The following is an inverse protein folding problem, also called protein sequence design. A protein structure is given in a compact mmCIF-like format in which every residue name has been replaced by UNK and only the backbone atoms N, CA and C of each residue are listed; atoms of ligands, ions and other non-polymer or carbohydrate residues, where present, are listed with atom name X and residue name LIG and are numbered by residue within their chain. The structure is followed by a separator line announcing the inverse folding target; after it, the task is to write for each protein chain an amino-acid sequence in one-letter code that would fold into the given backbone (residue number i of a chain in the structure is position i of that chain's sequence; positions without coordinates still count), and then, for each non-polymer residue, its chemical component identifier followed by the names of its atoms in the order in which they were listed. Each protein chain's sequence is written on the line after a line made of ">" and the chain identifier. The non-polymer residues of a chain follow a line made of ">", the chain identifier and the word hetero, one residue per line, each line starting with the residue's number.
data_IF_771343639064
#
_entry.id   IF_771343639064
#
_cell.length_a   1.000
_cell.length_b   1.000
_cell.length_c   1.000
_cell.angle_alpha   90.00
_cell.angle_beta   90.00
_cell.angle_gamma   90.00
#
_symmetry.space_group_name_H-M   'P 1'
#
loop_
_entity.id
_entity.type
_entity.pdbx_description
1 polymer ?
#
# COMPACT_ATOMS: atom_id res chain seq x y z
N UNK A 1 -9.41 -4.76 -0.68
CA UNK A 1 -10.96 -3.86 -1.12
C UNK A 1 -10.71 -3.36 -0.58
N UNK A 2 -11.16 -2.99 0.81
CA UNK A 2 -11.00 -1.87 1.87
C UNK A 2 -10.12 -0.84 1.45
N UNK A 3 -8.88 -1.53 1.43
CA UNK A 3 -7.54 -0.06 1.08
C UNK A 3 -7.62 1.02 0.02
N UNK A 4 -7.89 -0.08 -1.34
CA UNK A 4 -8.43 0.02 -2.69
C UNK A 4 -9.71 0.94 -2.65
N UNK A 5 -10.78 0.56 -1.97
CA UNK A 5 -12.02 1.27 -1.83
C UNK A 5 -11.97 2.67 -1.42
N UNK A 6 -11.02 2.69 0.08
CA UNK A 6 -10.36 3.68 0.93
C UNK A 6 -9.76 4.84 0.01
N UNK A 7 -8.60 4.24 -1.09
CA UNK A 7 -8.00 5.36 -1.72
C UNK A 7 -8.83 6.34 -2.64
N UNK A 8 -9.78 4.99 -3.55
CA UNK A 8 -10.51 5.83 -4.34
C UNK A 8 -11.86 6.90 -3.86
N UNK A 9 -12.00 6.75 -2.57
CA UNK A 9 -12.61 7.79 -2.01
C UNK A 9 -12.29 8.89 -1.97
N UNK A 10 -10.79 9.07 -1.90
CA UNK A 10 -10.33 10.29 -2.18
C UNK A 10 -9.29 10.68 -3.28
N UNK A 11 -9.99 10.02 -4.32
CA UNK A 11 -9.76 10.39 -6.08
C UNK A 11 -8.49 9.61 -6.25
N UNK A 12 -7.78 8.68 -5.95
CA UNK A 12 -6.56 8.00 -5.84
C UNK A 12 -6.87 7.17 -7.49
N UNK A 13 -5.86 6.54 -7.87
CA UNK A 13 -5.48 5.67 -9.10
C UNK A 13 -4.79 4.75 -8.46
N UNK A 14 -5.01 3.16 -8.72
CA UNK A 14 -4.75 2.17 -7.84
C UNK A 14 -4.24 1.19 -9.49
N UNK A 15 -2.64 0.87 -9.48
CA UNK A 15 -2.07 -0.10 -9.84
C UNK A 15 -1.86 -1.24 -9.22
N UNK A 16 -2.16 -2.07 -9.49
CA UNK A 16 -1.92 -3.28 -8.64
C UNK A 16 -1.51 -4.73 -9.36
N UNK A 17 -0.86 -5.45 -8.22
CA UNK A 17 -0.10 -6.89 -8.52
C UNK A 17 -0.52 -7.49 -7.53
N UNK A 18 -0.94 -8.84 -7.53
CA UNK A 18 -0.73 -10.38 -6.50
C UNK A 18 -0.62 -11.40 -7.39
N UNK A 19 0.16 -12.31 -7.64
CA UNK A 19 0.60 -13.29 -8.31
C UNK A 19 -0.51 -14.16 -8.16
N UNK A 20 -1.83 -13.99 -7.06
CA UNK A 20 -2.43 -15.09 -6.65
C UNK A 20 -4.12 -14.73 -6.98
N UNK A 21 -4.25 -13.30 -6.69
CA UNK A 21 -5.31 -12.14 -6.67
C UNK A 21 -5.99 -11.89 -7.89
N UNK A 22 -5.01 -11.86 -8.93
CA UNK A 22 -5.49 -11.20 -9.89
C UNK A 22 -6.79 -10.97 -10.68
N UNK A 23 -6.83 -12.71 -10.91
CA UNK A 23 -8.51 -13.06 -11.51
C UNK A 23 -9.49 -12.68 -11.12
N UNK A 24 -9.39 -12.85 -9.67
CA UNK A 24 -10.56 -12.89 -8.41
C UNK A 24 -10.31 -11.69 -8.34
N UNK A 25 -9.46 -10.08 -8.46
CA UNK A 25 -9.69 -8.96 -8.41
C UNK A 25 -10.63 -8.76 -9.08
N UNK A 26 -9.99 -8.80 -10.43
CA UNK A 26 -10.74 -8.60 -11.82
C UNK A 26 -12.08 -9.01 -11.67
N UNK A 27 -12.58 -10.00 -11.31
CA UNK A 27 -13.85 -10.69 -11.43
C UNK A 27 -15.16 -9.70 -10.40
N UNK A 28 -14.44 -9.03 -9.16
CA UNK A 28 -14.98 -8.13 -8.46
C UNK A 28 -14.95 -6.95 -8.75
N UNK A 29 -14.08 -6.09 -9.32
CA UNK A 29 -14.21 -4.64 -10.19
C UNK A 29 -14.28 -4.69 -11.20
N UNK A 30 -14.34 -5.56 -11.72
CA UNK A 30 -14.50 -5.85 -13.27
C UNK A 30 -13.23 -4.51 -14.22
N UNK A 31 -14.21 -3.78 -15.18
CA UNK A 31 -13.40 -2.91 -15.81
C UNK A 31 -13.74 -1.23 -14.86
N UNK A 32 -12.96 -1.12 -13.92
CA UNK A 32 -13.05 0.20 -13.29
C UNK A 32 -12.23 1.19 -13.80
N UNK A 33 -12.59 2.31 -13.79
CA UNK A 33 -11.13 3.34 -14.57
C UNK A 33 -10.03 3.53 -13.72
N UNK A 34 -9.99 3.11 -12.30
CA UNK A 34 -9.46 4.09 -11.28
C UNK A 34 -8.25 2.11 -11.00
N UNK A 35 -8.55 1.38 -11.46
CA UNK A 35 -7.93 0.01 -11.59
C UNK A 35 -6.88 -0.12 -12.24
N UNK A 36 -5.97 -0.31 -12.66
CA UNK A 36 -5.40 -1.07 -13.55
C UNK A 36 -4.56 -2.47 -12.57
N UNK A 37 -4.87 -3.53 -12.98
CA UNK A 37 -4.16 -4.91 -12.88
C UNK A 37 -2.58 -4.89 -14.06
N UNK A 38 -1.63 -4.92 -13.07
CA UNK A 38 -0.08 -5.15 -13.81
C UNK A 38 0.41 -6.78 -14.14
N UNK A 39 0.44 -6.79 -14.95
CA UNK A 39 1.53 -8.03 -15.26
C UNK A 39 2.35 -8.57 -14.43
N UNK A 40 3.16 -7.54 -13.85
CA UNK A 40 4.35 -7.89 -13.00
C UNK A 40 4.43 -6.85 -11.48
N UNK A 41 5.32 -6.77 -10.46
CA UNK A 41 5.47 -5.76 -9.48
C UNK A 41 5.77 -4.46 -10.12
N UNK A 42 6.63 -4.67 -11.11
CA UNK A 42 7.44 -3.25 -11.83
C UNK A 42 6.83 -2.32 -12.35
N UNK A 43 5.77 -3.54 -13.04
CA UNK A 43 5.08 -2.26 -13.93
C UNK A 43 3.60 -1.32 -12.86
N UNK A 44 3.86 -1.47 -11.60
CA UNK A 44 2.70 -0.90 -10.64
C UNK A 44 3.73 0.31 -10.49
N UNK A 45 4.85 0.06 -10.74
CA UNK A 45 6.02 1.59 -9.95
C UNK A 45 5.92 2.87 -10.61
N UNK A 46 5.73 2.95 -12.19
CA UNK A 46 5.93 3.82 -13.38
C UNK A 46 4.82 4.87 -13.39
N UNK A 47 5.49 6.03 -12.22
CA UNK A 47 4.94 6.95 -12.35
C UNK A 47 4.09 7.19 -10.88
N UNK A 48 4.12 6.08 -10.23
CA UNK A 48 3.29 5.93 -9.10
C UNK A 48 4.17 7.45 -7.91
N UNK A 49 2.91 7.99 -7.10
CA UNK A 49 3.18 9.04 -5.80
C UNK A 49 3.94 8.00 -4.63
N UNK A 50 3.76 6.64 -4.63
CA UNK A 50 3.77 5.70 -3.46
C UNK A 50 3.55 4.64 -3.91
N UNK A 51 4.63 3.82 -2.99
CA UNK A 51 4.04 2.25 -3.35
C UNK A 51 3.34 2.00 -1.83
N UNK A 52 2.40 0.82 -1.78
CA UNK A 52 1.90 0.20 -0.83
C UNK A 52 2.03 -1.32 -0.89
N UNK A 53 2.50 -2.43 0.22
CA UNK A 53 2.88 -3.39 0.63
C UNK A 53 1.56 -4.24 1.06
N UNK A 54 0.59 -4.45 0.41
CA UNK A 54 -0.61 -5.21 1.55
C UNK A 54 -0.12 -7.03 1.61
N UNK A 55 0.73 -7.74 0.75
CA UNK A 55 0.97 -9.16 0.65
C UNK A 55 2.65 -9.06 0.92
N UNK A 56 2.74 -10.19 1.63
CA UNK A 56 4.26 -10.70 1.75
C UNK A 56 4.56 -12.01 0.57
N UNK A 57 4.57 -11.56 -0.24
CA UNK A 57 5.29 -12.53 -1.51
C UNK A 57 6.72 -12.64 -1.25
N UNK A 58 6.89 -13.85 -1.98
CA UNK A 58 8.61 -14.07 -2.01
C UNK A 58 8.96 -13.04 -2.49
N UNK A 59 8.43 -12.41 -3.52
CA UNK A 59 8.80 -11.61 -4.86
C UNK A 59 9.03 -10.00 -4.54
N UNK A 60 8.59 -10.10 -3.24
CA UNK A 60 8.46 -8.95 -3.06
C UNK A 60 9.63 -8.48 -1.71
N UNK A 61 10.24 -9.31 -1.53
CA UNK A 61 10.85 -9.27 0.00
C UNK A 61 12.50 -8.81 -0.30
N UNK A 62 13.01 -9.13 -1.67
CA UNK A 62 14.24 -8.84 -2.49
C UNK A 62 13.88 -7.35 -3.26
N UNK A 63 13.55 -6.11 -2.96
CA UNK A 63 13.54 -5.17 -3.75
C UNK A 63 14.70 -4.52 -4.25
N UNK A 64 14.36 -4.27 -5.75
CA UNK A 64 15.71 -3.36 -6.09
C UNK A 64 15.59 -1.59 -5.79
N UNK A 65 16.06 -1.20 -4.83
CA UNK A 65 15.88 0.16 -4.76
C UNK A 65 15.80 1.06 -5.38
N UNK A 66 17.15 0.72 -6.45
CA UNK A 66 17.35 2.23 -7.46
C UNK A 66 16.29 1.78 -8.49
N UNK A 67 15.92 0.93 -8.81
CA UNK A 67 14.29 0.94 -9.69
C UNK A 67 13.72 1.30 -9.23
N UNK A 68 12.79 0.98 -8.21
CA UNK A 68 11.78 1.80 -7.13
C UNK A 68 12.17 3.32 -7.16
N UNK A 69 13.58 3.93 -6.76
CA UNK A 69 13.09 5.61 -6.65
C UNK A 69 12.98 6.19 -8.48
N UNK A 70 13.37 5.38 -8.96
CA UNK A 70 13.46 5.87 -10.42
C UNK A 70 12.16 5.79 -10.77
N UNK A 71 11.28 4.58 -10.46
CA UNK A 71 9.99 4.66 -11.24
C UNK A 71 8.93 5.48 -10.39
N UNK A 72 8.94 5.40 -9.07
CA UNK A 72 8.29 6.74 -7.95
C UNK A 72 8.62 7.68 -8.55
N UNK A 73 7.22 8.54 -8.40
CA UNK A 73 7.79 10.09 -8.41
C UNK A 73 8.30 10.50 -7.30
N UNK A 74 8.11 9.82 -6.32
CA UNK A 74 8.92 10.18 -4.59
C UNK A 74 8.92 8.74 -4.31
N UNK A 75 10.17 8.80 -3.09
CA UNK A 75 10.82 7.25 -2.48
C UNK A 75 9.60 6.85 -1.20
N UNK A 76 8.14 6.95 -1.53
CA UNK A 76 7.39 6.93 -0.71
C UNK A 76 7.00 5.26 -0.44
N UNK A 77 6.69 4.67 0.80
CA UNK A 77 6.50 3.19 0.67
C UNK A 77 5.74 3.06 2.13
N UNK A 78 4.45 2.19 1.94
CA UNK A 78 3.72 2.21 3.15
C UNK A 78 4.00 0.60 2.94
N UNK A 79 4.24 -0.42 4.53
CA UNK A 79 4.89 -1.13 4.23
C UNK A 79 3.75 -1.77 5.71
N UNK A 80 2.46 -2.73 5.09
CA UNK A 80 1.59 -3.15 6.03
C UNK A 80 2.09 -5.06 6.39
N UNK A 81 3.31 -5.38 5.77
CA UNK A 81 3.97 -6.99 5.89
C UNK A 81 5.43 -6.49 6.88
N UNK A 82 5.90 -5.48 6.95
CA UNK A 82 6.98 -5.34 7.71
C UNK A 82 7.90 -5.97 7.17
N UNK A 83 8.12 -5.75 5.49
CA UNK A 83 9.23 -6.99 4.47
C UNK A 83 10.33 -6.23 4.86
N UNK A 84 10.40 -5.13 4.81
CA UNK A 84 11.61 -3.96 4.99
C UNK A 84 12.15 -3.47 6.03
N UNK A 85 13.73 -3.39 6.09
CA UNK A 85 14.13 -3.22 8.00
C UNK A 85 14.22 -1.28 7.79
N UNK A 86 13.73 -1.05 8.97
CA UNK A 86 13.45 0.75 9.20
C UNK A 86 14.66 1.83 8.56
N UNK A 87 15.79 1.10 9.11
CA UNK A 87 17.57 1.50 8.89
C UNK A 87 17.95 1.57 7.40
N UNK A 88 17.80 0.40 6.74
CA UNK A 88 17.98 0.30 5.29
C UNK A 88 17.18 1.06 4.90
N UNK A 89 16.00 0.95 4.78
CA UNK A 89 15.03 2.28 4.32
C UNK A 89 15.63 3.67 4.60
N UNK A 90 16.01 4.32 5.06
CA UNK A 90 16.36 5.55 5.37
C UNK A 90 17.65 5.69 5.33
N UNK A 91 18.53 4.65 5.02
CA UNK A 91 20.22 4.95 4.50
C UNK A 91 19.70 5.04 3.10
N UNK A 92 18.72 4.54 2.65
CA UNK A 92 18.58 4.61 0.54
C UNK A 92 17.37 5.63 0.89
N UNK A 93 17.42 6.49 1.22
CA UNK A 93 16.45 7.94 1.41
C UNK A 93 14.85 7.24 1.41
N UNK A 94 14.09 6.64 1.68
CA UNK A 94 12.86 6.22 1.57
C UNK A 94 12.31 7.10 2.71
N UNK A 95 11.14 7.75 2.46
CA UNK A 95 9.94 7.89 3.22
C UNK A 95 9.17 6.41 3.52
N UNK A 96 9.49 5.36 4.77
CA UNK A 96 8.83 4.30 4.82
C UNK A 96 8.43 4.23 6.19
N UNK A 97 6.80 3.42 5.84
CA UNK A 97 6.08 3.68 7.16
C UNK A 97 5.78 2.36 6.98
N UNK A 98 5.97 1.58 7.97
CA UNK A 98 6.00 -0.09 8.22
C UNK A 98 4.97 0.36 9.49
N UNK A 99 4.32 -1.23 9.66
CA UNK A 99 3.55 -0.94 11.44
C UNK A 99 3.81 -1.14 12.39
N UNK A 100 3.50 -0.36 13.13
CA UNK A 100 4.15 -0.40 14.76
C UNK A 100 5.67 -0.05 14.56
N UNK A 101 6.10 0.06 13.99
CA UNK A 101 7.85 0.62 13.77
C UNK A 101 8.64 1.26 13.44
N UNK A 102 9.62 2.22 13.38
CA UNK A 102 9.93 3.23 12.20
C UNK A 102 9.40 4.72 12.39
N UNK A 103 9.49 5.51 11.42
CA UNK A 103 8.60 6.64 10.89
C UNK A 103 6.96 6.26 11.56
N UNK A 104 6.30 5.00 11.00
CA UNK A 104 5.01 5.06 11.35
C UNK A 104 4.83 5.47 13.30
N UNK A 105 5.70 5.04 14.10
CA UNK A 105 5.57 5.86 15.23
C UNK A 105 5.18 7.05 15.69
N UNK A 106 5.82 7.73 14.46
CA UNK A 106 6.25 9.13 14.66
C UNK A 106 4.74 10.20 14.10
N UNK A 107 3.55 9.10 13.42
CA UNK A 107 2.68 9.84 13.24
C UNK A 107 1.92 10.43 13.83
N UNK A 108 0.90 11.63 13.37
CA UNK A 108 0.45 12.03 14.75
C UNK A 108 -1.21 11.41 14.91
N UNK A 109 -1.63 10.73 15.58
CA UNK A 109 -2.92 9.98 15.89
C UNK A 109 -3.83 10.80 15.45
N UNK A 110 -4.83 10.82 14.54
CA UNK A 110 -6.02 11.47 14.61
C UNK A 110 -7.10 11.04 15.61
N UNK A 111 -7.20 11.23 16.58
CA UNK A 111 -7.86 11.07 17.12
C UNK A 111 -9.70 10.92 17.27
N UNK A 112 -9.37 11.54 15.65
CA UNK A 112 -11.30 11.31 15.08
C UNK A 112 -11.40 9.95 14.53
N UNK A 113 -10.33 9.59 14.07
CA UNK A 113 -10.57 8.29 13.23
C UNK A 113 -10.77 7.00 14.69
N UNK A 114 -10.47 7.00 15.77
CA UNK A 114 -10.07 5.93 16.83
C UNK A 114 -11.43 6.25 17.44
N UNK A 115 -12.54 7.33 17.39
CA UNK A 115 -13.72 7.23 17.71
C UNK A 115 -14.84 6.81 16.59
N UNK A 116 -14.40 6.62 15.40
CA UNK A 116 -15.40 6.46 14.50
C UNK A 116 -15.23 4.77 13.92
N UNK A 117 -14.16 4.03 14.59
CA UNK A 117 -14.01 2.68 14.74
C UNK A 117 -14.64 2.12 16.17
N UNK A 118 -14.93 2.68 17.20
CA UNK A 118 -15.40 2.37 18.62
C UNK A 118 -17.48 2.34 18.34
N UNK A 119 -17.06 3.06 17.41
CA UNK A 119 -18.98 3.07 17.02
C UNK A 119 -19.31 2.05 16.10
N UNK A 120 -18.65 1.74 14.95
CA UNK A 120 -18.87 0.62 13.93
C UNK A 120 -18.85 -0.67 14.28
N UNK A 121 -18.16 -0.84 15.76
CA UNK A 121 -17.86 -2.21 16.27
C UNK A 121 -19.25 -2.59 16.98
N UNK A 122 -20.18 -1.48 17.74
CA UNK A 122 -20.84 -1.74 17.98
C UNK A 122 -22.23 -2.09 17.76
N UNK A 123 -22.44 -2.05 15.81
CA UNK A 123 -23.46 -2.34 14.75
C UNK A 123 -23.09 -3.52 14.50
N UNK A 124 -21.80 -4.24 14.67
CA UNK A 124 -21.50 -5.45 14.33
C UNK A 124 -21.94 -6.40 14.78
N UNK A 125 -22.59 -6.32 16.61
CA UNK A 125 -22.79 -7.55 17.54
C UNK A 125 -24.37 -7.14 17.70
N UNK A 126 -25.18 -6.91 16.95
CA UNK A 126 -26.75 -6.41 17.45
C UNK A 126 -27.33 -6.88 15.75
#
# INVERSE_FOLDING_TARGET
>A
RELMEALWRHGAQVRAYDPEAMQETQRLYGHDERLSLMGTPEATLGGADALVICTEWQQFKAPDFELLKERLKAPVIFDGRNLYDPERMARHGFHYYPMGRGQSCSLPINEASLAQEDGMRLLRQA
#
